data_IF_485125482826
#
_entry.id   IF_485125482826
#
_cell.length_a   1.000
_cell.length_b   1.000
_cell.length_c   1.000
_cell.angle_alpha   90.00
_cell.angle_beta   90.00
_cell.angle_gamma   90.00
#
_symmetry.space_group_name_H-M   'P 1'
#
loop_
_entity.id
_entity.type
_entity.pdbx_description
1 polymer ?
#
# COMPACT_ATOMS: atom_id res chain seq x y z
N UNK A 1 32.51 16.55 -66.34
CA UNK A 1 32.79 17.16 -65.35
C UNK A 1 32.29 16.05 -63.93
N UNK A 2 33.49 15.58 -63.05
CA UNK A 2 33.47 14.92 -62.34
C UNK A 2 32.80 15.81 -61.22
N UNK A 3 31.52 15.74 -60.47
CA UNK A 3 30.90 15.97 -59.29
C UNK A 3 31.77 16.25 -58.10
N UNK A 4 32.00 17.35 -57.67
CA UNK A 4 32.39 18.06 -57.06
C UNK A 4 32.44 17.40 -55.44
N UNK A 5 33.36 17.41 -54.33
CA UNK A 5 32.99 16.14 -52.92
C UNK A 5 32.13 16.78 -52.09
N UNK A 6 31.85 18.20 -52.36
CA UNK A 6 30.70 18.99 -51.70
C UNK A 6 29.01 18.45 -52.13
N UNK A 7 29.18 18.30 -53.52
CA UNK A 7 27.28 17.81 -53.81
C UNK A 7 27.48 16.46 -54.11
N UNK A 8 28.89 15.60 -54.21
CA UNK A 8 28.31 14.00 -53.81
C UNK A 8 28.11 13.95 -52.56
N UNK A 9 28.27 15.19 -51.16
CA UNK A 9 27.91 14.63 -50.14
C UNK A 9 26.46 15.05 -50.09
N UNK A 10 25.88 16.07 -50.44
CA UNK A 10 24.72 16.78 -50.41
C UNK A 10 23.83 15.49 -50.87
N UNK A 11 23.79 14.79 -51.90
CA UNK A 11 23.18 14.04 -52.83
C UNK A 11 22.76 12.71 -51.80
N UNK A 12 24.17 12.80 -50.95
CA UNK A 12 24.07 11.25 -50.31
C UNK A 12 23.35 11.81 -48.98
N UNK A 13 23.44 13.00 -48.56
CA UNK A 13 22.43 13.24 -47.28
C UNK A 13 20.73 13.12 -47.59
N UNK A 14 20.49 13.36 -49.07
CA UNK A 14 19.29 13.91 -49.77
C UNK A 14 19.02 12.55 -49.89
N UNK A 15 19.82 11.79 -50.54
CA UNK A 15 19.28 10.17 -50.41
C UNK A 15 18.93 9.47 -49.28
N UNK A 16 19.71 9.88 -47.95
CA UNK A 16 19.65 9.11 -46.92
C UNK A 16 18.03 9.74 -46.34
N UNK A 17 18.14 10.71 -46.13
CA UNK A 17 16.47 11.51 -45.98
C UNK A 17 15.58 10.53 -46.60
N UNK A 18 15.37 10.91 -47.91
CA UNK A 18 14.31 10.08 -48.48
C UNK A 18 14.57 8.88 -48.03
N UNK A 19 15.51 8.05 -47.72
CA UNK A 19 15.33 6.51 -47.70
C UNK A 19 14.95 6.66 -46.28
N UNK A 20 15.43 7.20 -44.93
CA UNK A 20 14.62 7.87 -43.71
C UNK A 20 13.14 7.97 -44.14
N UNK A 21 12.36 8.82 -44.35
CA UNK A 21 10.91 9.22 -44.49
C UNK A 21 10.41 7.66 -45.37
N UNK A 22 10.96 7.15 -46.36
CA UNK A 22 10.24 6.00 -47.38
C UNK A 22 10.36 4.96 -46.18
N UNK A 23 11.44 4.41 -44.83
CA UNK A 23 11.18 3.82 -43.80
C UNK A 23 10.54 4.37 -42.78
N UNK A 24 9.62 5.36 -42.30
CA UNK A 24 9.26 6.15 -41.61
C UNK A 24 7.62 5.49 -41.95
N UNK A 25 7.45 5.87 -43.24
CA UNK A 25 6.08 5.50 -43.79
C UNK A 25 6.25 3.91 -43.96
N UNK A 26 6.91 3.43 -44.29
CA UNK A 26 6.62 1.74 -44.28
C UNK A 26 6.31 1.78 -42.43
N UNK A 27 7.19 2.28 -42.14
CA UNK A 27 6.74 1.60 -40.46
C UNK A 27 5.40 2.02 -39.94
N UNK A 28 4.82 3.18 -40.19
CA UNK A 28 3.58 3.72 -39.84
C UNK A 28 2.83 3.24 -40.33
N UNK A 29 2.89 2.80 -42.13
CA UNK A 29 1.53 1.55 -42.25
C UNK A 29 2.19 0.36 -41.95
N UNK A 30 3.09 -0.15 -41.47
CA UNK A 30 3.16 -1.39 -40.68
C UNK A 30 2.05 -1.34 -39.28
N UNK A 31 2.53 -0.33 -38.76
CA UNK A 31 1.50 -0.22 -37.13
C UNK A 31 0.51 0.22 -37.81
N UNK A 32 -0.16 0.78 -38.72
CA UNK A 32 -1.88 0.98 -39.13
C UNK A 32 -1.81 -0.77 -39.25
N UNK A 33 -1.70 -1.53 -40.35
CA UNK A 33 -2.07 -2.76 -40.82
C UNK A 33 -1.37 -3.17 -39.21
N UNK A 34 -0.70 -3.18 -38.33
CA UNK A 34 -0.50 -4.21 -36.93
C UNK A 34 -1.81 -3.77 -36.01
N UNK A 35 -2.54 -2.66 -36.22
CA UNK A 35 -3.52 -1.88 -35.64
C UNK A 35 -4.61 -2.27 -35.88
N UNK A 36 -4.70 -2.48 -37.42
CA UNK A 36 -5.71 -3.07 -38.39
C UNK A 36 -6.09 -4.59 -38.19
N UNK A 37 -4.83 -5.44 -37.89
CA UNK A 37 -4.92 -7.00 -37.35
C UNK A 37 -4.77 -7.03 -36.36
N UNK A 38 -4.41 -5.90 -35.12
CA UNK A 38 -4.56 -6.38 -33.80
C UNK A 38 -5.87 -6.04 -33.44
N UNK A 39 -6.64 -7.35 -32.81
CA UNK A 39 -8.41 -7.50 -32.17
C UNK A 39 -7.90 -6.81 -30.90
N UNK A 40 -8.58 -5.66 -30.75
CA UNK A 40 -8.81 -4.87 -29.57
C UNK A 40 -9.01 -5.63 -28.30
N UNK A 41 -8.59 -6.18 -26.83
CA UNK A 41 -8.98 -6.65 -26.34
C UNK A 41 -10.50 -6.06 -25.60
N UNK A 42 -11.07 -5.04 -25.90
CA UNK A 42 -12.03 -4.36 -25.67
C UNK A 42 -13.80 -5.61 -26.70
N UNK A 43 -13.41 -6.05 -27.52
CA UNK A 43 -13.87 -7.02 -28.66
C UNK A 43 -14.41 -8.10 -27.80
N UNK A 44 -13.25 -8.85 -26.71
CA UNK A 44 -13.21 -10.34 -25.84
C UNK A 44 -13.76 -9.82 -24.13
N UNK A 45 -14.31 -8.62 -24.07
CA UNK A 45 -15.04 -8.72 -22.79
C UNK A 45 -16.60 -9.15 -22.88
N UNK A 46 -17.41 -9.31 -23.95
CA UNK A 46 -18.79 -9.84 -24.23
C UNK A 46 -19.16 -10.93 -24.06
N UNK A 47 -18.12 -11.85 -23.30
CA UNK A 47 -18.36 -13.54 -23.00
C UNK A 47 -18.52 -14.57 -24.49
N UNK A 48 -19.07 -13.75 -25.42
CA UNK A 48 -18.57 -14.44 -26.63
C UNK A 48 -18.17 -14.48 -27.81
N UNK A 49 -17.17 -15.32 -27.88
CA UNK A 49 -16.12 -15.65 -28.24
C UNK A 49 -16.59 -15.95 -29.85
N UNK A 50 -17.87 -16.45 -29.89
CA UNK A 50 -18.48 -17.37 -31.14
C UNK A 50 -19.20 -15.76 -31.92
N UNK A 51 -19.00 -14.56 -31.34
CA UNK A 51 -20.18 -13.29 -31.86
C UNK A 51 -18.68 -12.57 -32.49
N UNK A 52 -17.19 -12.78 -31.62
CA UNK A 52 -15.88 -12.04 -31.75
C UNK A 52 -15.23 -12.64 -33.02
N UNK A 53 -15.49 -14.25 -33.16
CA UNK A 53 -14.60 -14.46 -34.20
C UNK A 53 -15.68 -15.40 -34.78
N UNK A 54 -16.38 -15.13 -35.47
CA UNK A 54 -17.21 -15.53 -37.23
C UNK A 54 -16.85 -16.72 -37.98
N UNK A 55 -15.33 -16.56 -37.71
CA UNK A 55 -14.83 -17.87 -38.40
C UNK A 55 -14.82 -19.45 -37.90
N UNK A 56 -15.19 -19.21 -36.20
CA UNK A 56 -15.24 -20.05 -35.54
C UNK A 56 -16.26 -21.04 -35.52
N UNK A 57 -17.63 -20.66 -36.48
CA UNK A 57 -18.81 -21.26 -37.17
C UNK A 57 -18.45 -22.30 -37.95
N UNK A 58 -17.02 -21.81 -38.68
CA UNK A 58 -16.49 -22.96 -40.08
C UNK A 58 -15.60 -24.43 -39.02
N UNK A 59 -15.57 -24.44 -37.66
CA UNK A 59 -14.43 -24.90 -37.09
C UNK A 59 -15.36 -26.06 -35.44
N UNK A 60 -15.07 -27.30 -35.80
CA UNK A 60 -14.99 -28.12 -34.62
C UNK A 60 -15.88 -29.37 -34.44
N UNK A 61 -16.38 -30.50 -33.56
CA UNK A 61 -17.33 -31.02 -34.14
C UNK A 61 -17.95 -31.29 -35.32
N UNK A 62 -19.14 -30.61 -34.86
CA UNK A 62 -20.30 -30.45 -35.35
C UNK A 62 -19.90 -28.77 -36.13
N UNK A 63 -19.82 -28.27 -37.46
CA UNK A 63 -19.90 -27.01 -37.66
C UNK A 63 -20.92 -26.43 -38.36
N UNK A 64 -21.24 -24.99 -37.84
CA UNK A 64 -22.47 -24.51 -38.82
C UNK A 64 -22.37 -24.05 -40.04
N UNK A 65 -21.45 -23.99 -40.77
CA UNK A 65 -21.23 -23.27 -42.23
C UNK A 65 -20.07 -24.35 -42.60
N UNK A 66 -20.22 -24.82 -43.72
CA UNK A 66 -19.42 -25.89 -44.63
C UNK A 66 -17.98 -24.91 -45.03
N UNK A 67 -16.69 -25.53 -44.63
CA UNK A 67 -15.92 -24.59 -45.17
C UNK A 67 -15.65 -24.77 -46.50
N UNK A 68 -16.25 -25.59 -47.63
CA UNK A 68 -15.92 -26.01 -48.68
C UNK A 68 -16.86 -24.67 -49.52
N UNK A 69 -17.80 -23.76 -49.12
CA UNK A 69 -18.45 -23.16 -48.97
C UNK A 69 -17.60 -21.64 -49.50
N UNK A 70 -15.70 -21.70 -49.16
CA UNK A 70 -15.33 -20.56 -49.06
C UNK A 70 -14.71 -20.13 -50.06
N UNK A 71 -14.64 -18.72 -50.79
CA UNK A 71 -13.55 -18.80 -51.95
C UNK A 71 -11.83 -18.61 -51.92
N UNK A 72 -11.29 -19.39 -52.48
CA UNK A 72 -9.62 -19.54 -52.04
C UNK A 72 -8.87 -18.26 -51.73
N UNK A 73 -9.34 -17.11 -52.52
CA UNK A 73 -8.65 -15.90 -52.29
C UNK A 73 -8.93 -15.61 -50.71
N UNK A 74 -9.86 -16.12 -50.07
CA UNK A 74 -10.03 -15.66 -48.28
C UNK A 74 -9.55 -16.58 -47.73
N UNK A 75 -8.89 -17.33 -48.19
CA UNK A 75 -8.32 -18.66 -47.08
C UNK A 75 -6.96 -18.25 -46.51
N UNK A 76 -6.64 -17.43 -46.79
CA UNK A 76 -5.53 -16.68 -46.15
C UNK A 76 -5.89 -15.85 -45.40
N UNK A 77 -7.21 -15.12 -45.14
CA UNK A 77 -7.73 -14.41 -44.07
C UNK A 77 -8.20 -15.02 -43.23
N UNK A 78 -8.92 -16.73 -43.38
CA UNK A 78 -9.11 -17.44 -42.34
C UNK A 78 -8.41 -17.90 -41.61
N UNK A 79 -7.81 -18.13 -42.19
CA UNK A 79 -6.43 -18.83 -41.51
C UNK A 79 -5.87 -18.13 -40.23
N UNK A 80 -5.63 -17.09 -40.90
CA UNK A 80 -4.82 -15.67 -39.35
C UNK A 80 -6.10 -15.85 -38.84
N UNK A 81 -7.35 -15.05 -38.85
CA UNK A 81 -8.48 -15.33 -37.86
C UNK A 81 -8.53 -16.79 -37.26
N UNK A 82 -8.22 -18.01 -37.62
CA UNK A 82 -8.14 -18.94 -36.81
C UNK A 82 -7.15 -18.99 -36.02
N UNK A 83 -5.28 -18.17 -36.52
CA UNK A 83 -5.18 -18.39 -35.10
C UNK A 83 -4.97 -17.54 -34.74
N UNK A 84 -5.47 -16.41 -34.75
CA UNK A 84 -6.06 -15.20 -33.80
C UNK A 84 -7.31 -15.81 -32.83
N UNK A 85 -7.70 -16.61 -33.10
CA UNK A 85 -9.18 -17.13 -32.37
C UNK A 85 -8.54 -18.22 -31.51
N UNK A 86 -7.78 -19.04 -31.73
CA UNK A 86 -6.63 -20.13 -31.12
C UNK A 86 -6.24 -19.25 -29.92
N UNK A 87 -5.09 -18.41 -30.13
CA UNK A 87 -4.83 -17.64 -29.46
C UNK A 87 -5.68 -16.73 -28.42
N UNK A 88 -6.73 -16.13 -28.47
CA UNK A 88 -7.55 -15.98 -27.71
C UNK A 88 -8.32 -16.67 -26.98
N UNK A 89 -8.98 -18.24 -27.55
CA UNK A 89 -9.24 -19.25 -26.46
C UNK A 89 -8.07 -19.73 -25.67
N UNK A 90 -6.68 -20.13 -25.67
CA UNK A 90 -5.95 -19.98 -25.42
C UNK A 90 -5.55 -19.49 -24.07
N UNK A 91 -5.66 -18.00 -24.27
CA UNK A 91 -5.33 -16.74 -23.00
C UNK A 91 -6.53 -17.13 -22.25
N UNK A 92 -7.62 -17.02 -23.14
CA UNK A 92 -9.07 -17.01 -22.01
C UNK A 92 -8.87 -18.77 -21.16
N UNK A 93 -8.44 -19.52 -21.59
CA UNK A 93 -8.63 -20.49 -21.32
C UNK A 93 -7.61 -21.21 -19.68
N UNK A 94 -6.70 -20.23 -20.14
CA UNK A 94 -5.52 -20.00 -18.35
C UNK A 94 -6.19 -18.93 -17.63
N UNK A 95 -6.59 -17.68 -18.17
CA UNK A 95 -7.56 -16.80 -16.97
C UNK A 95 -8.40 -17.53 -16.75
N UNK A 96 -9.21 -18.27 -17.05
CA UNK A 96 -10.25 -19.11 -16.27
C UNK A 96 -9.78 -20.07 -15.14
N UNK A 97 -8.65 -20.87 -15.35
CA UNK A 97 -7.70 -21.41 -14.88
C UNK A 97 -7.25 -21.06 -14.01
N UNK A 98 -6.77 -19.76 -13.97
CA UNK A 98 -6.06 -18.68 -12.76
C UNK A 98 -7.50 -18.76 -11.86
N UNK A 99 -8.38 -18.09 -12.36
CA UNK A 99 -9.55 -17.38 -11.42
C UNK A 99 -9.95 -19.08 -10.88
N UNK A 100 -10.41 -20.05 -11.10
CA UNK A 100 -10.39 -21.37 -11.10
C UNK A 100 -9.76 -21.84 -9.85
N UNK A 101 -8.13 -21.61 -10.18
CA UNK A 101 -7.26 -21.84 -8.73
C UNK A 101 -7.36 -20.73 -7.34
N UNK A 102 -7.41 -19.43 -7.81
CA UNK A 102 -7.45 -18.66 -7.09
C UNK A 102 -9.24 -19.66 -6.27
N UNK A 103 -10.53 -19.56 -6.61
CA UNK A 103 -11.34 -19.91 -5.74
C UNK A 103 -11.23 -21.15 -5.03
N UNK A 104 -10.79 -22.04 -5.72
CA UNK A 104 -10.29 -23.41 -5.04
C UNK A 104 -9.42 -22.96 -3.66
N UNK A 105 -8.32 -21.75 -3.94
CA UNK A 105 -7.59 -21.77 -2.63
C UNK A 105 -8.47 -21.28 -2.18
N UNK A 106 -9.40 -20.13 -2.37
CA UNK A 106 -10.16 -19.83 -1.50
C UNK A 106 -11.35 -20.05 -0.51
N UNK A 107 -11.70 -21.22 -0.90
CA UNK A 107 -12.42 -22.31 -0.63
C UNK A 107 -11.55 -23.26 0.60
N UNK A 108 -10.47 -23.71 0.23
CA UNK A 108 -9.63 -23.86 0.82
C UNK A 108 -9.11 -23.35 2.46
N UNK A 109 -8.93 -22.15 2.36
CA UNK A 109 -9.02 -20.92 3.40
C UNK A 109 -10.48 -20.52 4.27
N UNK A 110 -11.25 -20.77 3.75
CA UNK A 110 -12.76 -20.63 4.06
C UNK A 110 -12.90 -21.86 5.27
N UNK A 111 -12.53 -22.84 4.74
CA UNK A 111 -12.37 -24.73 5.14
C UNK A 111 -11.68 -24.28 6.01
N UNK A 112 -10.57 -23.93 6.17
CA UNK A 112 -9.63 -24.10 7.13
C UNK A 112 -10.15 -23.51 8.32
N UNK A 113 -10.55 -21.41 7.89
CA UNK A 113 -11.41 -20.68 9.35
C UNK A 113 -12.34 -22.01 9.56
N UNK A 114 -13.76 -22.25 8.99
CA UNK A 114 -14.81 -23.06 9.69
C UNK A 114 -13.83 -24.05 10.67
N UNK A 115 -12.85 -24.73 10.40
CA UNK A 115 -12.64 -26.08 10.68
C UNK A 115 -12.12 -25.78 12.71
N UNK A 116 -11.21 -23.80 12.67
CA UNK A 116 -10.36 -23.73 13.38
C UNK A 116 -12.08 -23.00 14.33
N UNK A 117 -12.65 -22.24 14.22
CA UNK A 117 -14.18 -21.84 14.02
C UNK A 117 -14.91 -23.03 14.77
N UNK A 118 -14.70 -24.29 14.71
CA UNK A 118 -15.25 -25.05 14.86
C UNK A 118 -15.25 -25.79 16.56
N UNK A 119 -13.20 -25.86 16.22
CA UNK A 119 -12.55 -26.34 17.35
C UNK A 119 -13.02 -24.94 18.94
N UNK A 120 -12.74 -23.86 18.08
CA UNK A 120 -13.39 -22.91 19.01
C UNK A 120 -14.28 -23.03 19.84
N UNK A 121 -15.28 -23.38 18.96
CA UNK A 121 -16.75 -23.19 19.68
C UNK A 121 -16.47 -24.47 20.42
N UNK A 122 -16.14 -25.84 20.06
CA UNK A 122 -16.10 -26.88 20.82
C UNK A 122 -15.54 -26.58 22.31
N UNK A 123 -14.00 -25.99 22.15
CA UNK A 123 -13.68 -25.62 23.40
C UNK A 123 -14.48 -24.51 24.07
N UNK A 124 -15.18 -23.59 23.67
CA UNK A 124 -15.73 -23.25 24.34
C UNK A 124 -17.25 -23.93 25.33
N UNK A 125 -17.77 -24.89 24.78
CA UNK A 125 -18.68 -25.79 24.55
C UNK A 125 -18.46 -26.58 26.08
N UNK A 126 -17.05 -27.23 25.92
CA UNK A 126 -15.92 -27.77 26.92
C UNK A 126 -16.21 -27.08 28.25
N UNK A 127 -15.91 -26.05 28.23
CA UNK A 127 -14.96 -25.32 28.75
C UNK A 127 -16.39 -24.54 29.73
N UNK A 128 -17.58 -24.45 29.29
CA UNK A 128 -18.99 -23.67 29.90
C UNK A 128 -20.01 -24.21 30.04
N UNK A 129 -19.94 -25.69 29.40
CA UNK A 129 -20.95 -26.72 29.58
C UNK A 129 -21.76 -26.49 28.76
N UNK A 130 -22.13 -25.09 27.79
CA UNK A 130 -23.01 -24.26 27.26
C UNK A 130 -22.79 -25.23 25.69
N UNK A 131 -23.53 -26.00 25.01
CA UNK A 131 -23.58 -26.47 23.60
C UNK A 131 -23.90 -25.63 22.65
N UNK A 132 -22.93 -24.71 21.68
CA UNK A 132 -23.80 -23.87 20.30
C UNK A 132 -24.26 -25.21 19.47
N UNK A 133 -25.55 -24.52 19.20
CA UNK A 133 -26.77 -25.33 18.56
C UNK A 133 -26.11 -25.06 17.08
N UNK A 134 -25.58 -26.31 16.89
CA UNK A 134 -25.20 -26.44 15.12
C UNK A 134 -26.40 -26.24 14.51
N UNK A 135 -26.41 -25.93 13.28
CA UNK A 135 -27.56 -25.85 12.23
C UNK A 135 -27.86 -26.54 11.93
N UNK A 136 -27.45 -28.15 12.05
CA UNK A 136 -28.03 -29.52 11.51
C UNK A 136 -29.46 -29.71 11.85
N UNK A 137 -30.23 -28.89 12.55
CA UNK A 137 -31.15 -29.78 13.29
C UNK A 137 -32.28 -29.45 12.53
N UNK A 138 -32.79 -29.26 11.24
CA UNK A 138 -33.90 -29.74 10.43
C UNK A 138 -35.01 -30.21 11.19
N UNK A 139 -34.70 -31.39 11.38
CA UNK A 139 -35.30 -33.03 11.50
C UNK A 139 -35.45 -33.10 12.84
N UNK A 140 -35.44 -32.46 13.77
CA UNK A 140 -35.79 -32.47 15.39
C UNK A 140 -36.62 -31.54 16.20
N UNK A 141 -37.68 -30.89 14.85
CA UNK A 141 -38.22 -29.38 15.65
C UNK A 141 -39.50 -30.98 16.28
N UNK A 142 -39.51 -32.14 16.00
CA UNK A 142 -41.10 -33.05 17.03
C UNK A 142 -40.04 -33.36 18.35
N UNK A 143 -38.61 -33.91 18.76
CA UNK A 143 -38.62 -33.76 20.02
C UNK A 143 -38.57 -33.28 21.12
N UNK A 144 -38.34 -31.70 20.79
CA UNK A 144 -38.09 -30.50 22.03
C UNK A 144 -39.46 -30.21 22.47
N UNK A 145 -40.42 -30.86 22.35
CA UNK A 145 -41.84 -30.38 22.68
C UNK A 145 -42.22 -30.83 24.36
N UNK A 146 -41.51 -32.09 24.61
CA UNK A 146 -41.75 -32.77 25.61
C UNK A 146 -41.14 -32.75 26.85
N UNK A 147 -40.14 -31.98 26.85
CA UNK A 147 -39.47 -31.61 28.02
C UNK A 147 -39.04 -30.67 29.26
N UNK A 148 -39.88 -29.76 28.72
CA UNK A 148 -40.37 -28.30 29.54
C UNK A 148 -41.44 -28.28 30.54
N UNK A 149 -41.71 -29.63 30.92
CA UNK A 149 -42.49 -29.45 32.40
C UNK A 149 -41.77 -28.90 33.55
N UNK A 150 -41.24 -27.51 33.21
CA UNK A 150 -41.11 -27.08 34.66
C UNK A 150 -41.71 -25.60 34.68
N UNK A 151 -42.28 -25.84 35.27
CA UNK A 151 -43.15 -24.43 36.17
C UNK A 151 -42.01 -23.35 35.74
N UNK A 152 -42.19 -22.82 34.72
CA UNK A 152 -41.53 -21.58 34.14
C UNK A 152 -42.25 -20.28 34.97
N UNK A 153 -41.77 -19.35 36.18
CA UNK A 153 -42.79 -18.16 36.62
C UNK A 153 -43.28 -17.47 35.92
N UNK A 154 -44.47 -16.67 35.94
CA UNK A 154 -44.52 -15.73 35.09
C UNK A 154 -43.36 -14.31 34.81
N UNK A 155 -42.76 -14.07 35.28
CA UNK A 155 -41.62 -12.98 35.48
C UNK A 155 -40.50 -13.66 34.19
N UNK A 156 -40.09 -15.07 34.13
CA UNK A 156 -39.31 -15.48 32.92
C UNK A 156 -40.37 -15.49 31.67
N UNK A 157 -41.02 -15.83 31.64
CA UNK A 157 -42.35 -15.64 30.13
C UNK A 157 -42.52 -14.43 29.79
N UNK A 158 -42.15 -13.68 30.85
CA UNK A 158 -42.24 -12.60 30.97
C UNK A 158 -40.97 -11.49 30.00
N UNK A 159 -39.56 -12.07 30.72
CA UNK A 159 -38.31 -11.46 30.20
C UNK A 159 -38.13 -12.23 28.60
N UNK A 160 -38.44 -13.15 28.31
CA UNK A 160 -38.35 -14.03 27.36
C UNK A 160 -39.29 -13.24 26.53
N UNK A 161 -40.41 -12.97 26.39
CA UNK A 161 -41.07 -12.05 25.59
C UNK A 161 -40.80 -10.61 25.42
N UNK A 162 -40.33 -10.32 26.16
CA UNK A 162 -39.42 -9.13 26.25
C UNK A 162 -38.29 -9.23 24.81
N UNK A 163 -37.21 -10.11 25.17
CA UNK A 163 -35.97 -10.30 24.31
C UNK A 163 -36.64 -10.86 22.75
N UNK A 164 -37.65 -12.07 22.96
CA UNK A 164 -38.21 -11.87 21.32
C UNK A 164 -39.01 -10.85 20.63
N UNK A 165 -39.31 -9.96 21.47
CA UNK A 165 -39.66 -8.58 20.94
C UNK A 165 -38.83 -7.67 20.32
N UNK A 166 -37.89 -7.75 21.58
CA UNK A 166 -36.57 -6.79 21.12
C UNK A 166 -35.89 -7.49 20.04
N UNK A 167 -35.79 -8.64 19.53
CA UNK A 167 -35.41 -9.27 18.11
C UNK A 167 -35.63 -9.08 17.18
N UNK A 168 -37.61 -9.00 17.27
CA UNK A 168 -38.31 -8.88 15.93
C UNK A 168 -38.16 -7.23 15.85
N UNK A 169 -37.68 -6.29 16.61
CA UNK A 169 -37.62 -4.99 16.29
C UNK A 169 -36.37 -4.84 15.65
N UNK A 170 -35.07 -5.81 16.42
CA UNK A 170 -33.78 -5.28 15.53
C UNK A 170 -33.55 -5.89 13.59
N UNK A 171 -34.75 -7.11 13.69
CA UNK A 171 -35.11 -7.91 12.77
C UNK A 171 -35.49 -6.76 11.53
N UNK A 172 -36.57 -6.13 12.22
CA UNK A 172 -37.55 -4.80 10.73
C UNK A 172 -36.86 -3.99 10.82
N UNK A 173 -35.88 -3.79 11.79
CA UNK A 173 -34.59 -2.54 11.55
C UNK A 173 -33.82 -2.95 9.80
N UNK A 174 -32.86 -4.45 10.53
CA UNK A 174 -31.96 -4.98 9.58
C UNK A 174 -32.78 -5.20 8.17
N UNK A 175 -34.69 -5.39 8.18
CA UNK A 175 -34.87 -5.55 6.68
C UNK A 175 -35.02 -4.11 5.92
N UNK A 176 -35.66 -3.17 6.93
CA UNK A 176 -35.56 -1.76 5.96
C UNK A 176 -34.17 -1.20 5.79
N UNK A 177 -33.15 -1.71 6.15
CA UNK A 177 -31.72 -1.26 6.21
C UNK A 177 -31.64 -2.22 4.57
N UNK A 178 -31.73 -3.30 4.88
CA UNK A 178 -31.66 -4.03 3.29
C UNK A 178 -32.16 -3.26 2.31
N UNK A 179 -33.69 -3.17 2.46
CA UNK A 179 -34.43 -3.05 1.42
C UNK A 179 -33.99 -1.39 0.45
N UNK A 180 -33.44 -0.37 1.59
CA UNK A 180 -32.89 0.62 1.42
C UNK A 180 -31.84 0.50 0.58
N UNK A 181 -30.64 -0.72 0.42
CA UNK A 181 -29.31 -0.97 0.22
C UNK A 181 -29.89 -1.14 -0.90
N UNK A 182 -30.67 -2.26 -1.23
CA UNK A 182 -31.04 -2.88 -2.51
C UNK A 182 -31.78 -1.51 -3.51
N UNK A 183 -32.26 -1.14 -3.17
CA UNK A 183 -32.67 0.44 -3.86
C UNK A 183 -31.68 1.41 -4.52
N UNK A 184 -30.77 1.84 -3.03
CA UNK A 184 -29.45 2.67 -3.38
C UNK A 184 -28.79 1.87 -4.57
N UNK A 185 -28.72 0.15 -4.43
CA UNK A 185 -27.72 -0.23 -5.83
C UNK A 185 -28.60 -0.25 -7.64
N UNK A 186 -29.85 -0.78 -6.74
CA UNK A 186 -30.88 -0.69 -8.12
C UNK A 186 -30.46 1.29 -9.24
N UNK A 187 -30.68 2.08 -7.97
CA UNK A 187 -30.67 3.32 -8.27
C UNK A 187 -28.80 3.36 -8.99
N UNK A 188 -27.81 3.03 -8.45
CA UNK A 188 -26.27 3.40 -9.09
C UNK A 188 -26.37 2.16 -10.50
N UNK A 189 -27.51 1.33 -10.45
CA UNK A 189 -27.16 0.53 -11.79
C UNK A 189 -27.96 1.06 -12.66
N UNK A 190 -29.00 1.89 -12.42
CA UNK A 190 -29.44 2.35 -13.64
C UNK A 190 -28.57 3.31 -13.88
N UNK A 191 -28.36 4.73 -12.99
CA UNK A 191 -27.16 5.70 -13.53
C UNK A 191 -26.03 5.12 -14.18
N UNK A 192 -25.38 3.77 -13.93
CA UNK A 192 -24.28 3.47 -14.64
C UNK A 192 -24.55 2.87 -16.01
N UNK A 193 -26.31 2.83 -16.13
CA UNK A 193 -26.34 2.46 -17.89
C UNK A 193 -27.04 3.88 -18.26
N UNK A 194 -27.19 4.78 -17.92
CA UNK A 194 -27.54 6.00 -18.76
C UNK A 194 -26.16 6.34 -19.08
N UNK A 195 -25.09 6.02 -18.04
CA UNK A 195 -23.24 6.72 -18.26
C UNK A 195 -23.17 6.26 -19.45
N UNK A 196 -23.28 4.63 -19.77
CA UNK A 196 -22.90 4.04 -20.77
C UNK A 196 -23.66 4.28 -22.16
N UNK A 197 -24.92 4.38 -22.02
CA UNK A 197 -25.40 5.23 -23.34
C UNK A 197 -25.16 6.75 -23.62
N UNK A 198 -24.82 7.59 -23.08
CA UNK A 198 -24.13 8.37 -23.08
C UNK A 198 -22.17 7.90 -23.66
N UNK A 199 -21.87 7.26 -23.11
CA UNK A 199 -20.36 6.85 -23.89
C UNK A 199 -20.71 6.45 -25.76
N UNK A 200 -21.85 5.91 -25.42
CA UNK A 200 -21.86 5.16 -26.75
C UNK A 200 -22.50 6.29 -27.97
N UNK A 201 -23.28 7.31 -27.33
CA UNK A 201 -23.98 8.18 -28.04
C UNK A 201 -22.40 9.28 -28.44
N UNK A 202 -21.49 9.13 -27.42
CA UNK A 202 -20.58 10.04 -27.83
C UNK A 202 -19.27 9.68 -29.04
N UNK A 203 -19.43 8.40 -28.68
CA UNK A 203 -18.76 7.35 -29.57
C UNK A 203 -19.05 7.04 -31.11
N UNK A 204 -20.39 7.47 -31.33
CA UNK A 204 -20.86 7.68 -32.85
C UNK A 204 -21.14 8.92 -33.09
N UNK A 205 -20.83 10.02 -32.30
CA UNK A 205 -20.08 11.37 -32.20
C UNK A 205 -19.03 11.50 -33.05
N UNK A 206 -17.70 10.86 -32.55
CA UNK A 206 -16.83 10.90 -32.86
C UNK A 206 -16.13 9.82 -34.18
N UNK A 207 -17.31 8.74 -34.78
CA UNK A 207 -17.15 8.12 -35.69
C UNK A 207 -17.45 9.09 -36.64
N UNK A 208 -18.66 10.03 -36.87
CA UNK A 208 -19.52 10.97 -37.57
C UNK A 208 -18.10 12.13 -38.02
N UNK A 209 -17.98 12.30 -37.07
CA UNK A 209 -17.37 13.30 -37.01
C UNK A 209 -15.15 13.16 -37.30
N UNK A 210 -14.64 11.78 -37.90
CA UNK A 210 -13.95 11.13 -37.90
C UNK A 210 -13.96 11.34 -39.33
N UNK A 211 -15.47 10.77 -39.92
CA UNK A 211 -15.67 10.51 -41.40
C UNK A 211 -15.56 11.84 -42.09
N UNK A 212 -16.65 12.75 -41.32
CA UNK A 212 -16.48 14.35 -41.94
C UNK A 212 -14.93 14.68 -42.05
N UNK A 213 -14.23 14.70 -41.17
CA UNK A 213 -12.81 15.23 -41.04
C UNK A 213 -11.77 14.28 -42.47
N UNK A 214 -12.09 13.24 -42.62
CA UNK A 214 -11.68 12.42 -43.32
C UNK A 214 -12.25 12.68 -45.11
N UNK A 215 -13.20 13.15 -45.53
CA UNK A 215 -14.23 13.76 -46.58
C UNK A 215 -13.31 15.15 -46.95
N UNK A 216 -13.39 15.94 -45.34
CA UNK A 216 -13.02 17.39 -45.76
C UNK A 216 -11.25 17.32 -46.17
N UNK A 217 -10.35 15.87 -45.61
CA UNK A 217 -8.92 16.03 -45.86
C UNK A 217 -8.93 15.81 -47.39
N UNK A 218 -9.67 14.45 -48.20
CA UNK A 218 -9.85 14.56 -49.32
C UNK A 218 -9.78 15.33 -50.23
N UNK A 219 -10.64 16.63 -50.01
CA UNK A 219 -11.32 17.67 -50.82
C UNK A 219 -10.47 18.86 -50.47
N UNK A 220 -9.77 18.86 -49.22
CA UNK A 220 -8.49 19.69 -49.26
C UNK A 220 -7.24 19.35 -50.60
N UNK A 221 -6.69 18.03 -50.25
CA UNK A 221 -5.68 17.58 -50.73
C UNK A 221 -6.25 17.69 -52.46
N UNK A 222 -7.34 17.40 -53.16
CA UNK A 222 -8.09 17.81 -54.72
C UNK A 222 -7.41 18.92 -54.58
N UNK A 223 -7.83 19.98 -53.95
CA UNK A 223 -7.64 21.34 -53.89
C UNK A 223 -6.41 21.83 -53.98
N UNK A 224 -5.45 21.47 -53.57
CA UNK A 224 -4.31 21.06 -53.28
C UNK A 224 -3.36 21.22 -55.03
N UNK A 225 -3.44 20.03 -54.95
CA UNK A 225 -3.31 19.59 -56.58
C UNK A 225 -4.09 20.48 -57.42
N UNK A 226 -5.29 20.29 -57.32
CA UNK A 226 -5.31 21.87 -58.39
C UNK A 226 -4.81 22.96 -58.32
N UNK A 227 -3.84 23.77 -57.36
CA UNK A 227 -3.40 25.19 -56.94
C UNK A 227 -1.99 24.39 -57.74
N UNK A 228 -1.70 23.22 -57.01
CA UNK A 228 0.33 22.96 -57.38
C UNK A 228 0.05 22.34 -59.15
N UNK A 229 -0.73 22.20 -59.57
CA UNK A 229 -1.28 22.53 -61.56
C UNK A 229 -1.78 23.49 -61.77
N UNK A 230 -1.85 24.66 -61.42
CA UNK A 230 -1.96 26.55 -61.61
C UNK A 230 -0.74 26.55 -61.45
N UNK A 231 -0.09 26.42 -60.14
CA UNK A 231 1.11 26.84 -59.90
C UNK A 231 2.23 26.37 -61.06
N UNK A 232 2.07 25.45 -61.39
CA UNK A 232 2.96 24.88 -62.69
C UNK A 232 2.96 25.49 -63.71
N UNK A 233 1.41 26.14 -64.09
CA UNK A 233 0.99 26.80 -65.11
C UNK A 233 1.53 27.90 -64.78
N UNK A 234 1.71 28.94 -63.97
CA UNK A 234 2.16 30.48 -63.69
C UNK A 234 3.59 30.04 -63.77
N UNK A 235 4.26 28.87 -62.78
CA UNK A 235 5.63 29.23 -63.23
C UNK A 235 6.87 29.05 -64.72
N UNK A 236 5.21 27.71 -65.57
CA UNK A 236 5.76 27.75 -66.99
C UNK A 236 5.82 29.44 -67.25
N UNK A 237 4.69 29.93 -67.37
CA UNK A 237 4.38 31.10 -68.12
C UNK A 237 5.56 32.07 -67.45
N UNK A 238 5.64 32.15 -66.18
CA UNK A 238 6.83 33.21 -65.83
C UNK A 238 8.03 32.82 -66.46
N UNK A 239 8.46 31.65 -66.47
CA UNK A 239 9.74 31.56 -66.80
C UNK A 239 9.58 31.81 -68.22
N UNK A 240 9.26 31.97 -69.38
CA UNK A 240 8.67 32.31 -70.61
C UNK A 240 8.52 34.11 -70.57
N UNK A 241 8.91 34.22 -69.81
CA UNK A 241 8.49 35.82 -69.46
C UNK A 241 10.11 36.57 -68.40
N UNK A 242 10.78 35.85 -68.78
CA UNK A 242 12.21 36.37 -67.81
C UNK A 242 12.80 37.69 -68.33
N UNK A 243 12.36 38.42 -67.68
CA UNK A 243 13.51 39.83 -68.39
C UNK A 243 14.38 39.94 -66.77
N UNK A 244 16.03 40.25 -67.21
CA UNK A 244 17.13 40.09 -66.56
C UNK A 244 16.67 41.50 -65.48
N UNK A 245 15.79 42.30 -65.18
CA UNK A 245 14.80 43.14 -64.38
C UNK A 245 14.37 42.34 -62.99
N UNK A 246 13.94 41.44 -63.52
CA UNK A 246 12.88 40.41 -62.66
C UNK A 246 13.89 39.23 -62.12
N UNK A 247 14.91 38.81 -62.21
CA UNK A 247 16.59 38.28 -61.54
C UNK A 247 16.35 39.38 -60.40
N UNK A 248 16.59 40.20 -60.62
CA UNK A 248 17.06 41.18 -59.79
C UNK A 248 16.26 41.77 -58.64
N UNK A 249 15.18 41.90 -58.91
CA UNK A 249 13.64 41.69 -58.38
C UNK A 249 13.44 40.20 -57.01
N UNK A 250 14.38 39.22 -57.72
CA UNK A 250 13.89 38.09 -57.10
C UNK A 250 15.01 37.74 -56.06
N UNK A 251 16.12 38.24 -56.67
CA UNK A 251 17.27 37.90 -55.52
C UNK A 251 17.06 39.30 -54.06
N UNK A 252 16.53 40.56 -54.53
CA UNK A 252 15.85 41.11 -53.69
C UNK A 252 14.81 40.90 -52.62
N UNK A 253 14.02 39.71 -53.36
CA UNK A 253 12.90 39.17 -52.83
C UNK A 253 13.56 38.13 -51.53
N UNK A 254 15.03 37.42 -52.55
CA UNK A 254 15.43 36.58 -51.64
C UNK A 254 16.55 36.67 -50.02
N UNK A 255 17.02 38.41 -50.61
CA UNK A 255 17.34 38.95 -49.18
C UNK A 255 16.87 38.95 -48.19
N UNK A 256 15.76 39.77 -48.67
CA UNK A 256 14.63 40.46 -47.87
C UNK A 256 14.00 39.09 -46.78
N UNK A 257 13.84 37.85 -47.79
CA UNK A 257 13.28 36.66 -47.17
C UNK A 257 14.11 35.95 -45.97
N UNK A 258 15.79 36.29 -46.18
CA UNK A 258 16.58 35.77 -45.54
C UNK A 258 16.63 36.71 -44.31
N UNK A 259 16.78 37.76 -44.55
CA UNK A 259 16.55 38.99 -43.35
C UNK A 259 15.44 38.89 -42.22
N UNK A 260 14.50 38.80 -42.93
CA UNK A 260 12.94 38.73 -42.20
C UNK A 260 13.18 37.04 -41.77
N UNK A 261 13.83 35.74 -42.41
CA UNK A 261 13.93 34.47 -41.86
C UNK A 261 15.16 34.98 -40.77
N UNK A 262 15.56 35.35 -40.08
CA UNK A 262 16.97 35.68 -39.51
C UNK A 262 16.32 36.05 -38.15
N UNK A 263 15.64 37.22 -38.78
CA UNK A 263 14.66 37.92 -37.30
C UNK A 263 13.67 37.68 -36.82
N UNK A 264 13.12 36.42 -37.86
CA UNK A 264 11.37 35.62 -37.10
C UNK A 264 12.54 34.61 -36.23
N UNK A 265 13.43 34.02 -36.58
CA UNK A 265 14.25 33.24 -36.01
C UNK A 265 14.65 33.33 -34.89
N UNK A 266 15.49 34.41 -34.51
CA UNK A 266 16.04 34.78 -33.45
C UNK A 266 14.74 35.50 -32.70
N UNK A 267 14.13 35.99 -32.54
CA UNK A 267 12.86 36.43 -32.05
C UNK A 267 12.04 35.33 -31.21
N UNK A 268 11.82 34.31 -32.25
CA UNK A 268 11.16 32.55 -31.81
C UNK A 268 12.20 31.91 -31.28
N UNK A 269 13.64 31.67 -30.87
CA UNK A 269 14.63 31.73 -30.32
C UNK A 269 14.32 32.34 -28.84
N UNK A 270 14.29 33.57 -28.26
CA UNK A 270 13.87 34.59 -27.69
C UNK A 270 12.43 34.21 -27.06
N UNK A 271 11.52 34.10 -27.52
CA UNK A 271 10.35 33.80 -27.44
C UNK A 271 10.45 31.96 -26.11
N UNK A 272 11.07 31.02 -27.11
CA UNK A 272 11.30 29.59 -26.89
C UNK A 272 11.90 29.47 -25.49
N UNK A 273 12.96 30.48 -25.41
CA UNK A 273 13.57 30.28 -24.04
C UNK A 273 12.64 30.88 -22.83
N UNK A 274 12.18 32.23 -23.22
CA UNK A 274 11.39 32.71 -22.24
C UNK A 274 9.97 31.84 -22.01
N UNK A 275 9.45 31.02 -22.67
CA UNK A 275 8.34 29.79 -22.40
C UNK A 275 9.16 28.71 -21.42
N UNK A 276 10.36 28.59 -22.16
CA UNK A 276 11.21 27.37 -20.56
C UNK A 276 11.25 27.72 -19.99
N UNK A 277 12.08 28.90 -20.48
CA UNK A 277 12.05 29.56 -18.20
C UNK A 277 10.87 29.22 -17.70
N UNK A 278 9.35 30.20 -18.13
CA UNK A 278 8.35 30.01 -17.41
C UNK A 278 7.33 28.68 -17.52
N UNK A 279 7.72 27.64 -18.00
CA UNK A 279 7.40 26.83 -17.75
C UNK A 279 7.92 25.75 -16.36
N UNK A 280 9.40 26.11 -16.89
CA UNK A 280 10.38 25.44 -15.76
C UNK A 280 9.75 25.79 -14.29
N UNK A 281 9.82 27.36 -14.44
CA UNK A 281 9.23 28.11 -12.96
C UNK A 281 7.87 27.62 -12.69
N UNK A 282 6.84 27.85 -13.70
CA UNK A 282 5.97 26.89 -13.06
C UNK A 282 5.30 25.52 -12.13
N UNK A 283 6.79 24.58 -13.19
CA UNK A 283 7.03 23.46 -12.14
C UNK A 283 7.45 23.27 -11.15
N UNK A 284 8.78 24.15 -11.24
CA UNK A 284 9.06 24.57 -9.64
C UNK A 284 8.45 24.94 -8.98
N UNK A 285 7.19 25.48 -8.65
CA UNK A 285 5.89 26.41 -7.91
C UNK A 285 5.24 25.14 -7.95
N UNK A 286 4.84 24.68 -8.58
CA UNK A 286 3.72 23.57 -8.45
C UNK A 286 4.36 22.44 -7.87
N UNK A 287 5.63 22.21 -7.73
CA UNK A 287 6.02 20.96 -6.88
C UNK A 287 6.12 21.48 -5.42
N UNK A 288 6.73 22.95 -5.37
CA UNK A 288 6.85 23.68 -4.03
C UNK A 288 5.50 23.74 -3.20
N UNK A 289 4.94 23.92 -3.74
CA UNK A 289 3.23 24.29 -3.27
C UNK A 289 2.66 22.91 -2.80
N UNK A 290 2.94 22.38 -3.82
CA UNK A 290 2.95 20.37 -3.01
C UNK A 290 3.31 19.82 -1.61
N UNK A 291 4.90 20.33 -1.53
CA UNK A 291 5.62 20.18 -0.93
C UNK A 291 4.86 21.18 0.86
N UNK A 292 4.95 22.51 0.48
CA UNK A 292 4.25 23.18 1.46
C UNK A 292 2.62 22.96 1.85
N UNK A 293 1.84 22.77 1.32
CA UNK A 293 0.34 21.61 1.33
C UNK A 293 0.91 20.45 2.11
N UNK A 294 1.61 19.46 1.94
CA UNK A 294 1.83 18.55 2.57
C UNK A 294 2.18 18.81 4.23
N UNK A 295 3.18 19.38 4.21
CA UNK A 295 3.92 19.92 5.19
C UNK A 295 3.08 20.85 6.35
N UNK A 296 2.05 21.65 5.69
CA UNK A 296 0.94 22.21 6.50
C UNK A 296 -0.05 21.67 6.75
N UNK A 297 -0.40 20.48 5.99
CA UNK A 297 -1.70 19.48 6.54
C UNK A 297 -0.89 18.36 7.79
N UNK A 298 0.13 18.06 7.27
CA UNK A 298 0.88 17.22 8.66
C UNK A 298 0.70 18.00 9.95
N UNK A 299 0.90 19.56 9.84
CA UNK A 299 1.14 19.80 10.84
C UNK A 299 0.12 20.64 11.19
N UNK A 300 -1.33 20.46 11.09
CA UNK A 300 -2.77 21.50 11.16
C UNK A 300 -2.84 22.43 10.74
N UNK A 301 -1.69 23.04 10.17
CA UNK A 301 -1.51 24.68 9.82
C UNK A 301 -2.67 25.46 8.60
N UNK A 302 -3.08 24.38 8.10
CA UNK A 302 -3.43 24.40 6.84
C UNK A 302 -4.69 25.87 7.11
N UNK A 303 -5.59 25.58 7.83
CA UNK A 303 -6.73 26.89 7.97
C UNK A 303 -6.31 28.18 8.70
N UNK A 304 -5.43 27.91 9.74
CA UNK A 304 -4.44 29.26 10.00
C UNK A 304 -3.63 29.91 8.99
N UNK A 305 -3.05 29.09 7.87
CA UNK A 305 -2.00 29.89 6.88
C UNK A 305 -3.45 30.39 5.52
N UNK A 306 -4.90 29.87 5.88
CA UNK A 306 -5.62 30.24 4.67
C UNK A 306 -6.44 31.54 5.04
N UNK A 307 -6.63 31.75 6.78
CA UNK A 307 -6.92 33.02 7.18
C UNK A 307 -6.36 33.93 7.14
N UNK A 308 -5.13 33.86 7.61
CA UNK A 308 -4.22 34.68 7.54
C UNK A 308 -3.87 35.31 6.21
N UNK A 309 -3.80 34.59 5.25
CA UNK A 309 -3.99 34.92 3.55
C UNK A 309 -4.63 35.67 3.47
N UNK A 310 -6.18 34.96 3.36
CA UNK A 310 -7.54 35.54 3.41
C UNK A 310 -8.04 37.01 4.01
N UNK A 311 -7.52 37.35 5.21
CA UNK A 311 -7.13 38.81 6.31
C UNK A 311 -6.53 39.51 5.62
N UNK A 312 -5.15 38.59 4.89
CA UNK A 312 -4.23 39.73 4.60
C UNK A 312 -4.29 40.18 3.06
N UNK A 313 -5.21 39.37 2.22
CA UNK A 313 -5.83 39.54 0.70
C UNK A 313 -6.60 40.22 0.88
N UNK A 314 -7.78 40.85 1.99
CA UNK A 314 -9.37 41.03 1.56
C UNK A 314 -7.98 43.01 2.50
N UNK A 315 -7.61 42.71 3.19
CA UNK A 315 -7.61 44.28 4.12
C UNK A 315 -6.00 44.88 3.05
N UNK A 316 -5.57 44.37 2.60
CA UNK A 316 -3.84 44.95 1.73
C UNK A 316 -3.98 45.40 0.20
N UNK A 317 -4.82 44.32 -0.21
CA UNK A 317 -5.06 44.65 -1.78
C UNK A 317 -3.90 43.99 -2.06
N UNK A 318 -2.63 43.94 -1.80
CA UNK A 318 -1.09 43.15 -2.11
C UNK A 318 -1.54 42.06 -2.97
N UNK A 319 -1.94 41.97 -4.00
CA UNK A 319 -1.76 41.55 -4.94
C UNK A 319 -0.05 41.49 -5.07
N UNK A 320 0.89 40.92 -5.18
CA UNK A 320 2.25 41.51 -6.11
C UNK A 320 1.74 41.69 -7.22
N UNK A 321 1.78 43.25 -7.34
CA UNK A 321 1.34 43.54 -8.99
C UNK A 321 2.04 43.44 -9.52
N UNK A 322 1.64 42.25 -10.80
CA UNK A 322 2.72 41.52 -11.69
C UNK A 322 3.06 43.33 -12.28
N UNK A 323 4.43 43.05 -12.46
CA UNK A 323 4.94 43.99 -12.59
C UNK A 323 5.13 44.29 -14.04
N UNK A 324 5.59 45.45 -14.35
CA UNK A 324 4.74 45.84 -16.14
C UNK A 324 5.19 44.63 -17.02
N UNK A 325 4.23 44.69 -17.81
CA UNK A 325 3.76 43.21 -18.85
C UNK A 325 5.59 43.12 -19.52
N UNK A 326 6.23 43.96 -19.61
CA UNK A 326 7.80 43.77 -19.92
C UNK A 326 8.61 42.51 -18.65
N UNK A 327 8.32 42.30 -17.62
CA UNK A 327 8.83 42.02 -16.37
C UNK A 327 8.87 40.43 -16.97
N UNK A 328 7.32 39.84 -17.70
CA UNK A 328 6.76 38.63 -18.16
C UNK A 328 7.58 38.11 -19.34
N UNK A 329 8.78 39.00 -19.99
CA UNK A 329 9.82 38.54 -21.39
C UNK A 329 11.06 38.50 -20.49
N UNK A 330 11.42 38.64 -19.41
CA UNK A 330 12.63 38.86 -18.88
C UNK A 330 12.90 37.55 -18.50
N UNK A 331 13.82 36.69 -18.59
CA UNK A 331 14.30 35.50 -17.88
C UNK A 331 14.48 35.76 -16.23
N UNK A 332 15.62 36.54 -16.09
CA UNK A 332 16.05 36.62 -14.79
C UNK A 332 14.67 37.30 -13.98
N UNK A 333 13.56 38.05 -14.21
CA UNK A 333 12.84 37.89 -13.38
C UNK A 333 11.83 37.22 -13.31
N UNK A 334 11.66 36.38 -14.32
CA UNK A 334 10.71 34.85 -14.27
C UNK A 334 10.74 33.74 -13.01
N UNK A 335 12.41 34.03 -13.23
CA UNK A 335 13.15 32.74 -12.33
C UNK A 335 14.48 33.87 -11.19
N UNK A 336 13.57 34.69 -10.45
CA UNK A 336 14.75 35.53 -9.17
C UNK A 336 15.60 34.09 -8.66
N UNK A 337 16.87 34.82 -8.25
CA UNK A 337 17.72 34.01 -7.73
C UNK A 337 17.35 34.21 -6.18
N UNK A 338 16.73 34.96 -5.82
CA UNK A 338 16.09 35.03 -4.00
C UNK A 338 14.66 35.66 -4.22
N UNK A 339 13.76 34.27 -3.50
CA UNK A 339 12.79 34.80 -3.59
C UNK A 339 11.95 35.20 -2.09
N UNK A 340 11.02 36.02 -2.09
CA UNK A 340 10.64 36.63 -1.09
C UNK A 340 9.25 35.97 -0.58
N UNK A 341 9.01 35.22 0.79
CA UNK A 341 7.88 34.96 1.52
C UNK A 341 7.01 35.85 1.83
N UNK A 342 5.56 35.53 1.66
CA UNK A 342 4.74 36.67 2.15
C UNK A 342 4.89 37.25 3.58
N UNK A 343 5.13 37.99 3.60
CA UNK A 343 5.53 38.54 5.73
C UNK A 343 4.71 37.92 6.64
N UNK A 344 3.33 37.84 6.39
CA UNK A 344 1.71 37.27 6.91
C UNK A 344 2.64 35.68 7.52
N UNK A 345 2.73 34.77 5.81
CA UNK A 345 3.42 33.56 6.30
C UNK A 345 4.58 33.02 6.84
N UNK A 346 5.72 34.21 6.74
CA UNK A 346 7.07 34.02 7.54
C UNK A 346 6.73 34.36 8.69
N UNK A 347 5.62 35.04 9.51
CA UNK A 347 5.15 35.47 10.65
C UNK A 347 4.24 34.38 11.81
N UNK A 348 3.85 33.37 10.80
CA UNK A 348 3.32 32.36 11.02
C UNK A 348 4.10 31.16 11.53
N UNK A 349 4.92 30.92 10.68
CA UNK A 349 6.33 29.72 10.45
C UNK A 349 6.87 30.66 11.67
N UNK A 350 7.76 31.70 11.89
CA UNK A 350 8.19 31.75 12.95
C UNK A 350 7.77 31.50 14.49
N UNK A 351 6.06 32.36 14.51
CA UNK A 351 5.26 31.76 15.87
C UNK A 351 5.27 30.40 16.00
N UNK A 352 5.21 29.41 15.13
CA UNK A 352 4.97 27.64 15.30
C UNK A 352 6.18 27.74 15.46
N UNK A 353 7.62 27.71 15.03
CA UNK A 353 8.68 27.71 15.65
C UNK A 353 8.83 28.00 17.02
N UNK A 354 8.57 29.47 17.30
CA UNK A 354 8.82 29.66 18.72
C UNK A 354 7.88 28.63 19.47
N UNK A 355 6.59 28.73 19.25
CA UNK A 355 6.05 27.20 20.22
C UNK A 355 6.38 26.01 20.07
N UNK A 356 6.84 25.50 18.87
CA UNK A 356 7.65 24.27 18.90
C UNK A 356 9.18 24.07 19.81
N UNK A 357 9.40 25.26 20.07
CA UNK A 357 11.07 25.04 20.42
C UNK A 357 10.48 25.41 22.20
N UNK A 358 9.85 26.05 22.01
CA UNK A 358 8.77 25.96 23.60
C UNK A 358 8.71 24.83 24.43
N UNK A 359 7.72 23.82 23.53
CA UNK A 359 7.66 22.19 23.88
C UNK A 359 8.81 21.40 24.02
N UNK A 360 9.32 21.30 23.03
CA UNK A 360 10.88 21.05 22.80
C UNK A 360 11.49 20.91 24.46
N UNK A 361 11.68 22.50 24.64
CA UNK A 361 12.34 22.58 25.50
C UNK A 361 11.95 22.06 27.13
N UNK A 362 10.59 21.70 27.07
CA UNK A 362 9.73 21.25 28.55
C UNK A 362 9.53 20.15 28.11
N UNK A 363 9.53 19.39 26.62
CA UNK A 363 10.59 17.53 26.78
C UNK A 363 11.32 17.46 27.66
N UNK A 364 12.64 18.07 26.77
CA UNK A 364 13.72 18.21 27.70
C UNK A 364 13.98 18.12 29.65
N UNK A 365 13.21 19.24 29.79
CA UNK A 365 13.10 19.51 30.93
C UNK A 365 12.57 18.32 31.82
N UNK A 366 11.39 17.69 31.61
CA UNK A 366 10.74 16.48 32.16
C UNK A 366 11.57 15.52 32.07
N UNK A 367 12.31 14.85 30.87
CA UNK A 367 13.29 13.85 30.48
C UNK A 367 14.47 14.34 31.44
N UNK A 368 14.91 15.31 31.78
CA UNK A 368 15.97 15.01 32.57
C UNK A 368 15.19 14.64 34.31
N UNK A 369 14.14 15.45 34.30
CA UNK A 369 13.62 15.36 35.79
C UNK A 369 13.43 13.44 36.17
N UNK A 370 13.19 12.77 34.95
CA UNK A 370 12.81 11.35 34.31
C UNK A 370 14.28 10.62 35.13
N UNK A 371 15.61 11.33 34.17
CA UNK A 371 16.62 10.58 34.77
C UNK A 371 17.25 10.60 35.83
N UNK A 372 16.73 12.19 36.65
CA UNK A 372 17.32 12.16 38.06
C UNK A 372 16.14 11.05 38.82
N UNK A 373 15.51 11.10 38.38
CA UNK A 373 14.42 9.61 39.38
C UNK A 373 15.11 8.72 39.28
N UNK A 374 15.32 8.33 37.47
CA UNK A 374 16.32 6.72 37.69
C UNK A 374 17.60 6.59 37.98
N UNK A 375 17.92 7.97 38.50
CA UNK A 375 19.56 7.88 39.09
C UNK A 375 19.00 7.47 40.77
N UNK A 376 18.36 8.28 41.30
CA UNK A 376 17.93 8.52 42.94
C UNK A 376 17.20 6.72 42.83
N UNK A 377 16.49 6.17 42.15
CA UNK A 377 15.89 4.83 42.08
C UNK A 377 17.39 3.78 42.42
N UNK A 378 18.45 4.30 41.07
CA UNK A 378 19.15 3.24 41.07
C UNK A 378 20.05 3.43 42.30
N UNK A 379 20.57 4.56 43.06
CA UNK A 379 21.24 4.75 44.31
C UNK A 379 20.39 3.83 45.08
N UNK A 380 18.93 3.71 45.73
CA UNK A 380 18.22 3.48 46.84
C UNK A 380 18.15 1.79 46.04
N UNK A 381 18.38 1.14 45.14
CA UNK A 381 18.30 0.04 44.98
C UNK A 381 19.77 -0.03 45.48
N UNK A 382 20.79 -0.04 45.05
CA UNK A 382 22.36 -0.29 45.50
C UNK A 382 22.29 -0.17 46.77
N UNK A 383 22.14 1.08 48.28
CA UNK A 383 21.96 0.72 49.15
C UNK A 383 21.20 -0.15 49.71
N UNK A 384 19.57 -0.99 49.07
CA UNK A 384 19.13 -2.01 49.76
C UNK A 384 19.53 -3.29 49.58
N UNK A 385 20.41 -3.08 48.55
CA UNK A 385 21.39 -4.36 47.71
C UNK A 385 22.62 -4.71 49.02
N UNK A 386 23.04 -3.10 49.63
CA UNK A 386 24.05 -3.58 50.41
C UNK A 386 23.48 -4.07 51.62
N UNK A 387 22.07 -3.54 52.13
CA UNK A 387 21.45 -3.88 53.70
C UNK A 387 21.77 -5.59 53.50
N UNK A 388 20.83 -5.78 52.27
CA UNK A 388 20.83 -7.32 52.07
C UNK A 388 22.05 -8.31 51.74
N UNK A 389 22.91 -7.74 51.71
CA UNK A 389 25.03 -8.27 52.03
C UNK A 389 24.63 -8.40 53.10
N UNK A 390 24.83 -7.45 53.70
CA UNK A 390 25.11 -7.08 55.15
C UNK A 390 24.19 -8.22 56.17
N UNK A 391 22.97 -8.50 55.88
CA UNK A 391 21.61 -9.10 56.81
C UNK A 391 22.48 -10.53 56.20
N UNK A 392 22.57 -11.04 54.91
CA UNK A 392 23.22 -12.54 54.96
C UNK A 392 24.35 -12.75 55.21
N UNK A 393 25.40 -12.10 55.90
CA UNK A 393 27.11 -12.34 56.80
C UNK A 393 26.27 -12.45 57.99
N UNK A 394 25.51 -11.63 58.23
CA UNK A 394 25.14 -11.59 60.25
C UNK A 394 24.05 -13.17 60.16
N UNK A 395 23.46 -13.36 58.95
CA UNK A 395 23.12 -14.76 59.11
C UNK A 395 24.05 -15.58 58.97
N UNK A 396 25.28 -15.76 58.29
CA UNK A 396 26.05 -17.09 57.85
C UNK A 396 27.08 -16.82 59.40
N UNK A 397 26.97 -15.32 59.74
CA UNK A 397 27.49 -16.06 61.14
C UNK A 397 27.21 -16.24 62.35
N UNK A 398 25.93 -15.75 62.72
CA UNK A 398 24.73 -16.49 63.59
C UNK A 398 24.67 -18.04 63.45
N UNK A 399 24.88 -18.76 62.29
CA UNK A 399 24.44 -19.56 61.59
C UNK A 399 26.08 -20.86 62.10
N UNK A 400 26.67 -19.64 62.01
CA UNK A 400 28.56 -20.89 61.88
C UNK A 400 28.96 -20.76 63.48
N UNK A 401 27.77 -19.41 64.16
CA UNK A 401 27.94 -19.77 66.00
C UNK A 401 27.01 -20.78 66.45
N UNK A 402 25.89 -20.68 65.75
CA UNK A 402 25.21 -21.96 66.21
C UNK A 402 25.72 -23.13 66.10
N UNK A 403 26.61 -23.60 64.86
CA UNK A 403 26.86 -24.72 64.73
C UNK A 403 27.95 -25.31 65.42
N UNK A 404 29.19 -24.07 65.71
CA UNK A 404 30.21 -24.43 66.71
C UNK A 404 29.63 -24.63 67.93
N UNK A 405 28.91 -23.59 68.75
CA UNK A 405 28.08 -24.30 69.89
C UNK A 405 27.79 -26.08 70.05
N UNK A 406 26.83 -26.32 68.65
CA UNK A 406 26.49 -28.04 68.48
C UNK A 406 27.74 -28.33 68.56
N UNK A 407 28.69 -28.27 67.91
CA UNK A 407 29.26 -28.91 67.92
C UNK A 407 30.79 -29.04 69.50
N UNK A 408 30.82 -28.06 70.51
CA UNK A 408 31.30 -27.71 71.33
C UNK A 408 30.37 -29.19 72.70
N UNK A 409 28.96 -28.60 72.32
CA UNK A 409 28.13 -29.32 72.81
C UNK A 409 28.38 -31.01 72.72
N UNK A 410 28.24 -31.77 71.81
CA UNK A 410 28.98 -32.67 71.28
C UNK A 410 30.36 -32.91 72.11
N UNK A 411 31.41 -32.55 71.61
CA UNK A 411 32.39 -32.64 72.12
C UNK A 411 32.32 -32.54 73.54
N UNK A 412 31.43 -31.91 74.66
CA UNK A 412 31.65 -32.16 76.17
C UNK A 412 31.03 -33.36 75.82
N UNK A 413 29.63 -33.79 75.18
CA UNK A 413 28.83 -34.85 75.32
C UNK A 413 30.08 -35.96 75.75
N UNK A 414 30.02 -36.39 74.82
CA UNK A 414 31.83 -37.43 74.17
C UNK A 414 32.48 -37.52 75.40
N UNK A 415 33.60 -36.34 75.83
CA UNK A 415 34.08 -36.41 77.26
C UNK A 415 33.67 -36.95 78.56
N UNK A 416 31.96 -36.22 78.73
CA UNK A 416 31.59 -36.97 79.70
C UNK A 416 31.03 -38.81 79.70
N UNK A 417 30.43 -39.03 78.39
CA UNK A 417 30.65 -40.43 78.27
C UNK A 417 32.22 -41.12 78.45
N UNK A 418 33.34 -40.68 77.96
CA UNK A 418 34.64 -41.74 78.20
C UNK A 418 34.55 -41.50 79.66
N UNK A 419 34.62 -40.31 80.49
CA UNK A 419 34.54 -40.03 81.79
C UNK A 419 33.96 -41.33 82.71
N UNK A 420 32.37 -41.35 81.88
CA UNK A 420 31.48 -42.47 82.79
C UNK A 420 31.88 -43.57 82.27
N UNK A 421 32.60 -43.77 81.45
CA UNK A 421 33.11 -45.11 80.64
C UNK A 421 34.25 -45.49 81.83
N UNK A 422 34.90 -44.63 81.83
CA UNK A 422 36.41 -44.69 83.22
C UNK A 422 35.85 -45.11 84.44
N UNK A 423 34.50 -44.43 84.82
CA UNK A 423 33.99 -44.28 86.15
C UNK A 423 33.63 -45.95 86.18
N UNK A 424 33.42 -46.75 85.19
CA UNK A 424 32.60 -48.01 85.03
C UNK A 424 33.49 -49.03 85.47
N UNK A 425 34.60 -48.66 84.52
CA UNK A 425 36.02 -49.37 84.22
C UNK A 425 36.13 -49.70 85.98
N UNK A 426 36.71 -48.65 86.23
CA UNK A 426 36.97 -48.51 87.82
C UNK A 426 36.29 -49.32 89.04
N UNK A 427 34.88 -48.98 88.96
CA UNK A 427 34.03 -49.67 89.55
C UNK A 427 33.94 -51.17 89.22
N UNK A 428 33.83 -51.74 88.18
CA UNK A 428 34.23 -53.04 87.42
C UNK A 428 35.51 -53.83 88.24
N UNK A 429 36.45 -53.00 88.36
CA UNK A 429 37.79 -54.00 89.12
C UNK A 429 37.54 -53.57 90.09
N UNK A 430 37.11 -52.66 91.35
CA UNK A 430 36.64 -52.32 92.68
C UNK A 430 36.10 -53.77 93.00
N UNK A 431 34.54 -53.94 92.21
CA UNK A 431 33.28 -55.12 92.43
C UNK A 431 34.41 -56.44 92.13
N UNK A 432 35.21 -56.71 91.25
CA UNK A 432 35.84 -57.79 91.04
C UNK A 432 37.18 -57.98 92.34
N UNK A 433 37.78 -56.93 92.48
CA UNK A 433 38.78 -56.91 93.98
C UNK A 433 38.13 -57.54 95.23
N UNK A 434 36.88 -57.06 95.35
CA UNK A 434 35.87 -57.27 96.60
C UNK A 434 35.39 -58.71 96.10
N UNK A 435 35.05 -58.88 95.26
CA UNK A 435 34.52 -60.54 95.04
C UNK A 435 35.73 -61.37 95.45
N UNK A 436 37.02 -61.26 94.99
CA UNK A 436 37.96 -61.89 94.99
C UNK A 436 38.25 -61.66 96.53
N UNK A 437 38.52 -60.48 97.31
CA UNK A 437 38.74 -60.64 98.77
C UNK A 437 37.35 -61.65 99.82
N UNK A 438 36.43 -61.39 99.02
CA UNK A 438 35.10 -62.02 99.59
C UNK A 438 35.34 -63.97 99.68
N UNK A 439 35.84 -64.37 98.87
CA UNK A 439 36.45 -65.71 98.28
C UNK A 439 37.93 -65.98 99.04
N UNK A 440 38.54 -65.26 99.75
CA UNK A 440 39.71 -65.11 100.46
C UNK A 440 39.56 -65.15 102.11
N UNK A 441 38.91 -64.40 102.45
CA UNK A 441 37.73 -64.63 103.69
C UNK A 441 37.23 -65.95 104.03
N UNK A 442 38.39 -66.53 105.10
CA UNK A 442 37.88 -67.47 106.04
C UNK A 442 36.49 -66.98 107.00
N UNK A 443 35.38 -67.93 106.45
CA UNK A 443 34.36 -67.80 107.92
C UNK A 443 34.92 -68.66 108.53
N UNK A 444 34.78 -67.78 109.46
CA UNK A 444 35.53 -67.89 111.56
C UNK A 444 35.02 -67.29 112.30
N UNK A 445 33.73 -67.65 113.26
CA UNK A 445 33.39 -67.61 114.40
C UNK A 445 32.71 -66.40 115.16
N UNK A 446 31.41 -66.99 115.62
CA UNK A 446 30.74 -65.89 116.77
C UNK A 446 31.57 -65.69 117.82
N UNK A 447 30.55 -65.59 119.56
CA UNK A 447 29.31 -65.76 119.47
C UNK A 447 28.75 -64.58 120.97
N UNK A 448 27.65 -64.65 120.76
CA UNK A 448 26.96 -64.48 122.55
C UNK A 448 25.42 -64.34 122.50
N UNK A 449 24.59 -65.47 122.79
CA UNK A 449 23.56 -65.10 123.50
C UNK A 449 22.64 -63.71 124.52
N UNK A 450 21.42 -63.11 123.95
CA UNK A 450 20.27 -62.84 125.17
C UNK A 450 19.43 -62.58 124.99
N UNK A 451 18.11 -63.42 125.67
CA UNK A 451 17.03 -63.43 125.08
C UNK A 451 16.14 -64.09 124.19
#
# INVERSE_FOLDING_TARGET
MRPNKIERRKELELAVALRQKELEGLRRRKAELEEELSITPQNLTSGDLSAAFPVLDYCGARPRKDLRTVPIERVGNMLTQFELASKAISGRNQALMHEVNELNRRIKAQGKHYIRVSEQTKNLEDATGVRAQGGDQASERRAFLRQNETDVTPQELESRKALILKEIRTGRILLKKKEQTIFEMTNAVQLRREILDEIDALNNGIRVTDRDLKCEKEALQALIAEHDDVDVKLNKAMIAKESISRLLIQEGIAEMRDEISGTVTESRQRQERVIKTQNYRIEQLEHRLECIEKALQNNNLLHGVDAALSQSWAAKGDLMTLGDDVDMYDSDKINPSQERCHPAIYNLFLAEKNRLTRCISLLNLVAKEKEAVIDALGCKAEALSKECQEAIQELDQVASGAAYEEENQRVKAIEYIEQQRLRYSDLFFEKHRLKSLALTTPRTGGPATRR
#
